data_IF_453173951972
#
_entry.id   IF_453173951972
#
_cell.length_a   1.000
_cell.length_b   1.000
_cell.length_c   1.000
_cell.angle_alpha   90.00
_cell.angle_beta   90.00
_cell.angle_gamma   90.00
#
_symmetry.space_group_name_H-M   'P 1'
#
loop_
_entity.id
_entity.type
_entity.pdbx_description
1 polymer ?
#
# COMPACT_ATOMS: atom_id res chain seq x y z
N UNK A 1 -4.45 -18.92 -9.68
CA UNK A 1 -3.26 -18.17 -8.30
C UNK A 1 -2.55 -19.36 -7.93
N UNK A 2 -1.41 -19.05 -7.65
CA UNK A 2 -0.40 -20.03 -6.74
C UNK A 2 -1.11 -20.08 -5.61
N UNK A 3 -1.01 -21.49 -5.26
CA UNK A 3 -1.43 -21.97 -3.63
C UNK A 3 -0.86 -21.37 -2.86
N UNK A 4 0.27 -21.33 -2.88
CA UNK A 4 1.31 -20.42 -1.85
C UNK A 4 0.98 -18.57 -1.92
N UNK A 5 0.62 -18.43 -3.33
CA UNK A 5 0.37 -16.85 -3.10
C UNK A 5 -1.21 -16.57 -2.08
N UNK A 6 -1.94 -17.28 -2.62
CA UNK A 6 -3.59 -17.71 -1.63
C UNK A 6 -2.92 -17.63 0.01
N UNK A 7 -2.16 -18.71 -0.07
CA UNK A 7 -1.60 -19.04 1.76
C UNK A 7 -1.12 -17.75 2.28
N UNK A 8 -0.55 -16.94 2.17
CA UNK A 8 0.31 -15.62 2.43
C UNK A 8 -0.89 -14.53 2.43
N UNK A 9 -1.57 -14.72 1.32
CA UNK A 9 -2.56 -13.48 1.22
C UNK A 9 -3.70 -13.60 2.57
N UNK A 10 -3.97 -15.16 2.93
CA UNK A 10 -4.67 -15.48 4.02
C UNK A 10 -3.96 -15.65 5.20
N UNK A 11 -2.78 -15.60 4.97
CA UNK A 11 -1.82 -15.57 6.58
C UNK A 11 -2.37 -13.49 6.85
N UNK A 12 -1.69 -13.04 5.70
CA UNK A 12 -1.72 -11.42 5.70
C UNK A 12 -3.36 -11.06 6.28
N UNK A 13 -3.89 -11.52 5.60
CA UNK A 13 -5.29 -11.46 6.85
C UNK A 13 -5.73 -11.72 7.83
N UNK A 14 -5.32 -12.58 8.27
CA UNK A 14 -5.17 -13.24 9.47
C UNK A 14 -4.28 -12.80 10.67
N UNK A 15 -4.99 -11.92 11.75
CA UNK A 15 -4.12 -10.79 13.07
C UNK A 15 -3.37 -11.93 13.67
N UNK A 16 -4.02 -12.83 13.86
CA UNK A 16 -3.08 -13.96 15.19
C UNK A 16 -3.22 -15.44 14.68
N UNK A 17 -2.13 -16.21 14.28
CA UNK A 17 -1.50 -17.13 13.77
C UNK A 17 -0.50 -17.46 14.80
N UNK A 18 -0.43 -18.74 15.39
CA UNK A 18 0.13 -19.60 16.33
C UNK A 18 1.66 -19.84 15.46
N UNK A 19 2.39 -20.02 15.94
CA UNK A 19 3.60 -20.71 15.65
C UNK A 19 2.85 -22.18 15.31
N UNK A 20 2.52 -23.17 15.77
CA UNK A 20 1.94 -24.34 15.60
C UNK A 20 1.27 -24.03 14.45
N UNK A 21 -0.26 -23.30 14.66
CA UNK A 21 -0.82 -23.49 13.50
C UNK A 21 -0.31 -22.98 12.34
N UNK A 22 0.59 -21.77 11.73
CA UNK A 22 1.39 -21.86 11.00
C UNK A 22 2.30 -23.19 10.26
N UNK A 23 2.99 -23.95 11.16
CA UNK A 23 4.01 -24.99 11.12
C UNK A 23 2.48 -26.32 10.54
N UNK A 24 1.72 -25.97 10.78
CA UNK A 24 1.00 -27.23 10.96
C UNK A 24 -0.18 -26.83 8.81
N UNK A 25 -0.22 -25.38 8.79
CA UNK A 25 -0.51 -25.20 7.46
C UNK A 25 0.52 -25.54 6.23
N UNK A 26 1.76 -24.43 6.84
CA UNK A 26 3.19 -25.28 5.65
C UNK A 26 2.98 -26.24 5.73
N UNK A 27 2.89 -27.83 6.35
CA UNK A 27 3.32 -28.89 6.32
C UNK A 27 2.37 -29.81 5.07
N UNK A 28 0.91 -29.03 4.86
CA UNK A 28 -0.53 -29.65 4.32
C UNK A 28 -0.42 -28.45 2.92
N UNK A 29 0.63 -27.87 2.94
CA UNK A 29 0.67 -27.36 1.43
C UNK A 29 1.62 -28.13 0.65
N UNK A 30 0.51 -28.65 -0.89
CA UNK A 30 1.01 -29.30 -1.34
C UNK A 30 2.22 -28.20 -2.52
N UNK A 31 3.28 -27.93 -2.00
CA UNK A 31 4.54 -27.38 -2.99
C UNK A 31 5.44 -28.27 -2.66
N UNK A 32 6.64 -27.82 -3.68
CA UNK A 32 7.96 -28.42 -3.12
C UNK A 32 8.59 -28.35 -2.34
N UNK A 33 9.47 -29.05 -1.89
CA UNK A 33 10.53 -29.11 -0.88
C UNK A 33 11.20 -27.64 -0.42
N UNK A 34 11.52 -26.94 -1.61
CA UNK A 34 12.54 -26.34 -1.15
C UNK A 34 11.67 -24.86 -0.94
N UNK A 35 10.38 -24.65 -1.47
CA UNK A 35 9.41 -23.61 -1.07
C UNK A 35 8.86 -23.90 0.09
N UNK A 36 8.10 -25.15 0.69
CA UNK A 36 8.08 -25.81 2.15
C UNK A 36 9.30 -25.65 3.21
N UNK A 37 10.23 -25.39 2.67
CA UNK A 37 11.42 -25.53 3.39
C UNK A 37 11.97 -23.86 3.95
N UNK A 38 11.65 -23.07 2.86
CA UNK A 38 11.98 -21.90 2.81
C UNK A 38 10.50 -20.88 3.60
N UNK A 39 9.30 -21.53 3.44
CA UNK A 39 7.99 -21.00 4.23
C UNK A 39 8.29 -21.32 5.96
N UNK A 40 8.75 -22.70 6.31
CA UNK A 40 8.92 -23.33 7.39
C UNK A 40 10.21 -22.25 8.07
N UNK A 41 10.93 -21.57 7.51
CA UNK A 41 12.06 -20.59 8.24
C UNK A 41 11.66 -19.63 8.06
N UNK A 42 10.66 -19.03 7.18
CA UNK A 42 9.81 -17.74 7.22
C UNK A 42 11.16 -17.02 6.44
N UNK A 43 11.43 -17.46 5.64
CA UNK A 43 12.83 -16.78 4.39
C UNK A 43 12.53 -15.92 4.22
N UNK A 44 12.29 -14.62 3.83
CA UNK A 44 11.89 -13.42 3.56
C UNK A 44 12.94 -13.01 2.04
N UNK A 45 14.13 -13.74 2.31
CA UNK A 45 15.14 -13.46 1.16
C UNK A 45 14.91 -14.69 -0.30
N UNK A 46 14.57 -15.46 0.47
CA UNK A 46 14.47 -16.86 -0.60
C UNK A 46 12.89 -17.17 -1.29
N UNK A 47 11.74 -16.85 -0.10
CA UNK A 47 10.16 -16.83 -0.59
C UNK A 47 10.36 -15.88 -1.92
N UNK A 48 10.93 -14.96 -2.52
CA UNK A 48 10.39 -13.99 -3.41
C UNK A 48 11.34 -14.43 -4.60
N UNK A 49 12.28 -15.15 -4.67
CA UNK A 49 13.26 -15.83 -5.30
C UNK A 49 12.77 -17.04 -5.99
N UNK A 50 12.28 -17.92 -5.30
CA UNK A 50 11.40 -19.46 -5.45
C UNK A 50 10.06 -18.62 -6.45
N UNK A 51 9.45 -17.84 -5.83
CA UNK A 51 8.16 -17.64 -6.30
C UNK A 51 8.57 -16.68 -7.60
N UNK A 52 9.47 -16.29 -8.13
CA UNK A 52 9.80 -15.70 -9.49
C UNK A 52 9.51 -14.24 -9.15
N UNK A 53 9.67 -13.76 -8.20
CA UNK A 53 10.04 -12.13 -8.14
C UNK A 53 10.87 -11.88 -8.47
N UNK A 54 10.87 -10.89 -9.58
CA UNK A 54 11.75 -10.64 -10.32
C UNK A 54 12.98 -9.73 -9.64
N UNK A 55 13.87 -9.88 -10.01
CA UNK A 55 14.91 -8.74 -9.38
C UNK A 55 14.51 -7.40 -9.65
N UNK A 56 14.64 -6.42 -8.74
CA UNK A 56 14.41 -5.05 -8.54
C UNK A 56 14.33 -4.13 -9.92
N UNK A 57 12.82 -4.10 -10.12
CA UNK A 57 12.56 -3.48 -11.49
C UNK A 57 12.95 -1.74 -11.36
N UNK A 58 14.14 -0.91 -11.61
CA UNK A 58 13.88 0.03 -11.37
C UNK A 58 13.54 0.78 -12.22
N UNK A 59 12.42 2.09 -11.71
CA UNK A 59 11.88 2.71 -13.02
C UNK A 59 12.58 4.02 -12.89
N UNK A 60 13.09 4.57 -14.09
CA UNK A 60 13.68 5.65 -14.28
C UNK A 60 12.50 6.31 -15.09
N UNK A 61 12.19 7.78 -14.44
CA UNK A 61 11.02 8.36 -14.73
C UNK A 61 12.54 9.62 -15.29
N UNK A 62 12.22 9.88 -16.66
CA UNK A 62 13.56 10.99 -17.75
C UNK A 62 12.30 12.14 -17.79
N UNK A 63 12.72 13.17 -17.05
CA UNK A 63 11.86 14.43 -17.35
C UNK A 63 11.77 14.63 -18.73
N UNK A 64 10.34 15.25 -19.45
CA UNK A 64 10.12 14.99 -20.94
C UNK A 64 10.97 16.48 -21.57
N UNK A 65 12.43 16.46 -22.12
CA UNK A 65 12.98 17.05 -22.54
C UNK A 65 12.30 18.22 -23.36
N UNK A 66 11.31 17.94 -23.92
CA UNK A 66 10.47 18.97 -25.00
C UNK A 66 9.36 18.50 -24.80
N UNK A 67 8.33 19.09 -24.40
CA UNK A 67 6.60 19.30 -24.08
C UNK A 67 6.68 20.77 -24.11
N UNK A 68 6.18 21.42 -25.30
CA UNK A 68 5.68 22.81 -25.68
C UNK A 68 4.33 22.71 -24.45
N UNK A 69 4.83 24.05 -23.75
CA UNK A 69 4.39 24.30 -22.66
C UNK A 69 2.96 24.50 -23.19
N UNK A 70 2.16 24.24 -22.68
CA UNK A 70 0.16 24.35 -23.14
C UNK A 70 0.31 25.52 -22.47
N UNK A 71 -0.38 26.52 -22.68
CA UNK A 71 -0.24 28.26 -22.04
C UNK A 71 -1.85 27.76 -20.94
N UNK A 72 -1.00 28.60 -19.48
CA UNK A 72 -1.80 28.72 -18.56
C UNK A 72 -2.88 29.56 -18.92
N UNK A 73 -4.33 28.54 -19.02
CA UNK A 73 -5.34 29.46 -19.30
C UNK A 73 -5.71 30.28 -17.61
N UNK A 74 -5.36 31.24 -17.99
CA UNK A 74 -5.97 32.58 -16.93
C UNK A 74 -7.43 32.53 -16.34
N UNK A 75 -7.59 31.77 -15.16
CA UNK A 75 -8.35 32.32 -14.50
C UNK A 75 -9.54 33.41 -14.34
N UNK A 76 -10.55 33.61 -15.26
CA UNK A 76 -11.14 34.85 -15.77
C UNK A 76 -11.32 35.31 -14.24
N UNK A 77 -10.71 36.59 -14.09
CA UNK A 77 -11.21 37.82 -12.66
C UNK A 77 -12.48 38.12 -13.26
N UNK A 78 -12.78 37.50 -11.82
CA UNK A 78 -14.28 37.99 -12.05
C UNK A 78 -14.19 39.25 -11.20
N UNK A 79 -14.73 40.16 -11.35
CA UNK A 79 -14.32 41.79 -11.27
C UNK A 79 -16.30 41.43 -9.81
N UNK A 80 -15.40 41.93 -8.74
CA UNK A 80 -15.33 42.83 -7.34
C UNK A 80 -16.86 42.88 -7.15
N UNK A 81 -17.69 42.55 -5.73
CA UNK A 81 -18.43 43.58 -4.89
C UNK A 81 -18.66 42.61 -3.76
N UNK A 82 -17.89 42.57 -2.98
CA UNK A 82 -17.85 43.62 -1.35
C UNK A 82 -18.62 43.20 -0.10
N UNK A 83 -18.53 43.30 1.11
CA UNK A 83 -18.78 42.45 1.86
C UNK A 83 -19.69 42.92 2.95
N UNK A 84 -20.44 41.74 3.79
CA UNK A 84 -21.17 41.99 4.82
C UNK A 84 -21.59 40.93 5.96
N UNK A 85 -21.30 41.44 6.77
CA UNK A 85 -21.18 40.94 8.25
C UNK A 85 -20.97 39.80 8.93
N UNK A 86 -20.27 39.99 10.27
CA UNK A 86 -20.45 39.43 11.35
C UNK A 86 -22.05 38.64 12.01
N UNK A 87 -21.36 37.65 12.40
CA UNK A 87 -22.25 37.53 14.07
C UNK A 87 -21.88 35.58 14.10
N UNK A 88 -20.98 36.61 15.61
CA UNK A 88 -20.38 35.60 16.66
C UNK A 88 -21.88 34.39 17.28
N UNK A 89 -20.68 33.18 17.13
CA UNK A 89 -22.07 32.04 17.92
C UNK A 89 -20.91 32.07 19.22
N UNK A 90 -20.88 32.82 20.26
CA UNK A 90 -20.76 32.55 21.68
C UNK A 90 -20.23 31.04 21.89
N UNK A 91 -19.54 30.24 22.00
CA UNK A 91 -18.92 29.10 23.22
C UNK A 91 -19.07 29.23 24.68
N UNK A 92 -19.86 28.69 24.73
CA UNK A 92 -20.51 28.27 26.06
C UNK A 92 -19.84 27.83 27.13
N UNK A 93 -18.56 28.14 28.16
CA UNK A 93 -17.97 27.28 28.83
C UNK A 93 -16.79 28.84 29.52
N UNK A 94 -17.79 28.37 31.10
CA UNK A 94 -17.08 28.83 32.05
C UNK A 94 -17.97 28.10 33.76
N UNK A 95 -17.78 27.06 34.00
CA UNK A 95 -17.74 26.51 35.90
C UNK A 95 -16.86 27.22 36.08
N UNK A 96 -17.25 27.52 37.60
CA UNK A 96 -16.61 27.62 38.83
C UNK A 96 -17.62 27.58 39.53
#
# INVERSE_FOLDING_TARGET
MSKVVEFLAQLGASVEQSDQSYAAAVSRLDVGAELREALARRDATRLPQLLGASEAVCFILLPAENEPQQPDEQPAQDPAQEPEQQTESRRVAAGR
#
